data_IF_303038725702
#
_entry.id   IF_303038725702
#
_cell.length_a   1.000
_cell.length_b   1.000
_cell.length_c   1.000
_cell.angle_alpha   90.00
_cell.angle_beta   90.00
_cell.angle_gamma   90.00
#
_symmetry.space_group_name_H-M   'P 1'
#
loop_
_entity.id
_entity.type
_entity.pdbx_description
1 polymer ?
#
# COMPACT_ATOMS: atom_id res chain seq x y z
N UNK A 1 -65.29 10.03 -73.57
CA UNK A 1 -67.02 9.69 -73.23
C UNK A 1 -66.29 8.95 -72.02
N UNK A 2 -65.83 9.21 -70.63
CA UNK A 2 -66.62 9.67 -69.22
C UNK A 2 -67.32 8.34 -69.03
N UNK A 3 -66.70 8.26 -67.37
CA UNK A 3 -67.39 7.31 -66.55
C UNK A 3 -67.27 5.54 -66.37
N UNK A 4 -66.12 5.21 -65.49
CA UNK A 4 -66.94 4.27 -64.10
C UNK A 4 -65.82 4.89 -63.28
N UNK A 5 -66.54 5.41 -62.30
CA UNK A 5 -65.94 6.21 -60.78
C UNK A 5 -65.98 5.16 -59.63
N UNK A 6 -65.24 5.37 -58.94
CA UNK A 6 -65.72 4.57 -57.41
C UNK A 6 -65.11 3.15 -57.36
N UNK A 7 -64.43 2.90 -56.79
CA UNK A 7 -64.22 1.17 -55.79
C UNK A 7 -62.58 1.66 -55.07
N UNK A 8 -62.81 1.83 -53.44
CA UNK A 8 -61.88 1.64 -52.68
C UNK A 8 -60.97 2.88 -52.74
N UNK A 9 -61.68 3.52 -51.44
CA UNK A 9 -60.78 4.40 -50.91
C UNK A 9 -61.88 4.78 -49.85
N UNK A 10 -61.18 4.08 -48.80
CA UNK A 10 -61.39 4.51 -46.82
C UNK A 10 -61.19 2.68 -45.73
N UNK A 11 -60.08 2.38 -46.55
CA UNK A 11 -59.49 1.14 -45.17
C UNK A 11 -58.10 1.38 -45.08
N UNK A 12 -57.48 2.58 -45.37
CA UNK A 12 -56.20 2.60 -44.78
C UNK A 12 -55.52 3.43 -44.63
N UNK A 13 -56.26 4.64 -42.62
CA UNK A 13 -55.34 5.19 -42.36
C UNK A 13 -55.88 4.70 -40.92
N UNK A 14 -55.17 4.22 -39.93
CA UNK A 14 -55.18 4.56 -38.82
C UNK A 14 -54.02 3.06 -38.06
N UNK A 15 -52.76 2.21 -38.80
CA UNK A 15 -51.97 2.17 -37.97
C UNK A 15 -50.75 3.10 -38.06
N UNK A 16 -51.43 3.40 -36.66
CA UNK A 16 -50.22 4.06 -35.59
C UNK A 16 -48.85 4.17 -35.89
N UNK A 17 -47.97 4.44 -36.17
CA UNK A 17 -46.63 4.02 -35.65
C UNK A 17 -46.55 4.05 -34.35
N UNK A 18 -46.77 3.33 -33.97
CA UNK A 18 -46.94 3.43 -32.29
C UNK A 18 -44.93 3.60 -31.64
N UNK A 19 -44.47 4.46 -32.01
CA UNK A 19 -43.16 4.88 -31.36
C UNK A 19 -43.00 4.31 -30.18
N UNK A 20 -42.40 3.84 -29.81
CA UNK A 20 -42.24 3.15 -28.18
C UNK A 20 -41.87 4.53 -27.41
N UNK A 21 -42.91 4.11 -26.78
CA UNK A 21 -43.16 5.40 -25.78
C UNK A 21 -41.62 5.70 -25.02
N UNK A 22 -41.36 6.58 -24.98
CA UNK A 22 -39.80 6.86 -24.16
C UNK A 22 -40.47 6.54 -22.43
N UNK A 23 -40.09 6.14 -22.09
CA UNK A 23 -39.96 5.28 -20.78
C UNK A 23 -39.53 5.58 -19.70
N UNK A 24 -40.20 7.15 -19.01
CA UNK A 24 -39.82 7.85 -18.06
C UNK A 24 -38.41 8.38 -18.22
N UNK A 25 -38.44 9.34 -19.08
CA UNK A 25 -36.76 10.02 -19.25
C UNK A 25 -36.47 10.88 -18.14
N UNK A 26 -37.64 11.41 -17.80
CA UNK A 26 -36.89 12.37 -16.53
C UNK A 26 -37.07 11.41 -14.96
N UNK A 27 -37.23 10.12 -15.35
CA UNK A 27 -36.94 8.95 -14.20
C UNK A 27 -38.70 9.19 -13.18
N UNK A 28 -38.32 8.38 -12.17
CA UNK A 28 -39.57 8.10 -11.46
C UNK A 28 -39.26 8.10 -9.86
N UNK A 29 -39.99 8.67 -8.86
CA UNK A 29 -39.88 8.75 -7.41
C UNK A 29 -41.34 7.84 -6.72
N UNK A 30 -41.04 6.78 -6.22
CA UNK A 30 -42.12 6.08 -5.45
C UNK A 30 -41.71 6.30 -3.86
N UNK A 31 -43.05 6.97 -3.19
CA UNK A 31 -42.58 7.28 -1.93
C UNK A 31 -44.04 6.84 -1.14
N UNK A 32 -44.53 5.41 -1.48
CA UNK A 32 -45.57 5.06 -0.72
C UNK A 32 -45.90 3.78 -1.77
N UNK A 33 -46.51 2.79 -0.93
CA UNK A 33 -47.05 1.88 -1.54
C UNK A 33 -48.03 1.37 -2.58
N UNK A 34 -48.88 2.03 -2.95
CA UNK A 34 -49.47 2.59 -3.94
C UNK A 34 -49.53 2.66 -5.33
N UNK A 35 -47.96 3.81 -5.21
CA UNK A 35 -47.15 3.66 -6.22
C UNK A 35 -46.71 3.09 -6.92
N UNK A 36 -46.01 1.65 -6.00
CA UNK A 36 -45.51 0.82 -6.66
C UNK A 36 -46.25 -0.16 -7.07
N UNK A 37 -47.63 -0.51 -6.46
CA UNK A 37 -48.73 -1.29 -6.85
C UNK A 37 -49.20 -0.81 -8.00
N UNK A 38 -49.30 0.55 -8.58
CA UNK A 38 -49.68 0.82 -9.91
C UNK A 38 -49.19 1.26 -10.84
N UNK A 39 -47.70 0.55 -10.79
CA UNK A 39 -46.98 1.10 -11.65
C UNK A 39 -47.12 0.84 -12.69
N UNK A 40 -47.25 -0.57 -13.07
CA UNK A 40 -47.80 -1.56 -14.49
C UNK A 40 -48.93 -1.24 -15.09
N UNK A 41 -49.93 -0.35 -13.80
CA UNK A 41 -51.19 0.64 -14.70
C UNK A 41 -51.16 1.61 -15.44
N UNK A 42 -50.12 2.51 -14.47
CA UNK A 42 -50.11 4.16 -14.97
C UNK A 42 -49.05 3.68 -15.99
N UNK A 43 -48.02 3.19 -16.09
CA UNK A 43 -46.83 2.94 -17.18
C UNK A 43 -46.70 1.70 -17.77
N UNK A 44 -47.93 1.27 -18.43
CA UNK A 44 -48.16 0.07 -19.49
C UNK A 44 -47.09 -0.14 -20.15
N UNK A 45 -46.38 -1.42 -20.41
CA UNK A 45 -44.99 -2.13 -20.81
C UNK A 45 -43.71 -1.09 -20.76
N UNK A 46 -43.90 -0.46 -19.74
CA UNK A 46 -42.65 0.53 -19.23
C UNK A 46 -41.76 -0.67 -18.79
N UNK A 47 -40.49 -1.45 -19.12
CA UNK A 47 -39.60 -2.38 -18.65
C UNK A 47 -38.18 -1.51 -18.51
N UNK A 48 -37.97 0.02 -19.70
CA UNK A 48 -36.78 0.38 -19.55
C UNK A 48 -36.77 1.41 -18.82
N UNK A 49 -36.44 1.64 -17.97
CA UNK A 49 -36.79 3.43 -17.14
C UNK A 49 -35.48 4.34 -17.43
N UNK A 50 -35.52 5.01 -18.67
CA UNK A 50 -35.07 6.00 -18.95
C UNK A 50 -34.10 7.16 -17.87
N UNK A 51 -34.80 7.20 -17.39
CA UNK A 51 -34.16 8.34 -15.96
C UNK A 51 -34.16 7.59 -14.95
N UNK A 52 -33.90 8.65 -13.87
CA UNK A 52 -33.51 7.97 -12.49
C UNK A 52 -34.76 7.14 -11.87
N UNK A 53 -34.37 6.66 -10.99
CA UNK A 53 -35.39 5.66 -10.23
C UNK A 53 -35.15 5.88 -8.92
N UNK A 54 -35.86 6.45 -7.81
CA UNK A 54 -35.95 6.62 -6.59
C UNK A 54 -36.97 5.91 -5.64
N UNK A 55 -36.72 5.18 -4.72
CA UNK A 55 -37.74 4.70 -3.73
C UNK A 55 -37.34 5.09 -2.05
N UNK A 56 -38.21 5.77 -1.63
CA UNK A 56 -38.23 5.59 -0.58
C UNK A 56 -39.57 6.25 0.04
N UNK A 57 -39.95 5.32 1.47
CA UNK A 57 -40.66 5.51 2.42
C UNK A 57 -40.94 4.81 3.46
N UNK A 58 -41.49 5.31 4.22
CA UNK A 58 -41.98 4.57 5.74
C UNK A 58 -42.97 3.51 5.28
N UNK A 59 -43.40 3.38 4.52
CA UNK A 59 -44.67 2.56 4.04
C UNK A 59 -44.90 1.54 2.70
N UNK A 60 -43.87 1.63 2.38
CA UNK A 60 -43.09 0.64 1.59
C UNK A 60 -42.67 -0.96 1.90
N UNK A 61 -43.43 -1.81 1.54
CA UNK A 61 -42.69 -2.72 2.20
C UNK A 61 -42.91 -4.34 1.19
N UNK A 62 -42.70 -4.15 0.16
CA UNK A 62 -42.88 -5.04 -0.89
C UNK A 62 -42.30 -3.73 -2.48
N UNK A 63 -41.53 -4.88 -3.34
CA UNK A 63 -42.10 -3.99 -4.78
C UNK A 63 -42.01 -4.82 -5.56
N UNK A 64 -43.08 -5.90 -5.77
CA UNK A 64 -43.96 -6.99 -6.54
C UNK A 64 -44.35 -6.20 -7.48
N UNK A 65 -44.76 -4.94 -7.66
CA UNK A 65 -45.58 -4.02 -8.86
C UNK A 65 -44.43 -3.67 -9.39
N UNK A 66 -43.14 -3.79 -9.52
CA UNK A 66 -41.78 -3.83 -10.04
C UNK A 66 -41.67 -4.60 -11.04
N UNK A 67 -41.78 -5.71 -11.12
CA UNK A 67 -41.45 -6.95 -11.91
C UNK A 67 -41.33 -6.87 -13.33
N UNK A 68 -42.41 -6.54 -13.70
CA UNK A 68 -41.65 -5.53 -15.29
C UNK A 68 -40.38 -4.94 -15.77
N UNK A 69 -39.61 -4.05 -14.80
CA UNK A 69 -38.90 -3.39 -14.84
C UNK A 69 -37.14 -4.36 -15.21
N UNK A 70 -36.67 -4.26 -16.42
CA UNK A 70 -35.85 -4.79 -16.81
C UNK A 70 -34.40 -4.36 -16.90
N UNK A 71 -34.23 -2.72 -16.77
CA UNK A 71 -33.40 -2.21 -17.18
C UNK A 71 -33.54 -0.51 -16.66
N UNK A 72 -32.58 0.17 -15.77
CA UNK A 72 -32.69 1.40 -15.22
C UNK A 72 -31.30 2.21 -15.88
N UNK A 73 -31.90 3.45 -16.89
CA UNK A 73 -30.77 4.08 -17.70
C UNK A 73 -29.91 4.74 -16.55
N UNK A 74 -31.19 5.43 -15.78
CA UNK A 74 -30.21 6.37 -14.61
C UNK A 74 -29.93 5.95 -13.61
N UNK A 75 -30.00 6.52 -12.39
CA UNK A 75 -28.94 6.27 -11.50
C UNK A 75 -29.99 5.27 -10.86
N UNK A 76 -30.00 4.87 -9.81
CA UNK A 76 -30.94 3.87 -8.71
C UNK A 76 -30.81 4.05 -7.29
N UNK A 77 -32.30 4.27 -6.89
CA UNK A 77 -31.93 4.86 -5.15
C UNK A 77 -33.36 4.53 -4.70
N UNK A 78 -32.01 3.43 -3.21
CA UNK A 78 -33.35 2.88 -2.34
C UNK A 78 -32.91 3.24 -1.16
N UNK A 79 -33.99 4.05 -0.58
CA UNK A 79 -33.69 5.03 0.81
C UNK A 79 -34.24 4.71 1.53
N UNK A 80 -34.18 4.85 2.74
CA UNK A 80 -35.23 4.69 4.47
C UNK A 80 -36.92 4.26 4.11
N UNK A 81 -36.52 3.00 3.67
CA UNK A 81 -37.77 1.72 3.33
C UNK A 81 -37.79 0.52 4.55
N UNK A 82 -37.60 1.35 6.08
CA UNK A 82 -37.77 0.63 6.94
C UNK A 82 -38.84 -0.71 7.18
N UNK A 83 -39.48 -0.63 6.31
CA UNK A 83 -40.19 -1.93 6.29
C UNK A 83 -40.17 -3.08 4.84
N UNK A 84 -39.25 -2.46 3.95
CA UNK A 84 -38.87 -3.17 3.07
C UNK A 84 -37.91 -4.54 3.42
N UNK A 85 -38.52 -6.06 3.22
CA UNK A 85 -37.71 -6.70 4.09
C UNK A 85 -37.07 -7.77 2.76
N UNK A 86 -36.83 -7.28 1.51
CA UNK A 86 -36.27 -7.89 0.12
C UNK A 86 -36.47 -6.82 -0.74
N UNK A 87 -35.97 -7.20 -2.42
CA UNK A 87 -35.87 -6.74 -3.13
C UNK A 87 -37.09 -7.39 -4.17
N UNK A 88 -37.45 -8.26 -3.54
CA UNK A 88 -38.67 -8.85 -4.67
C UNK A 88 -39.47 -8.31 -5.31
N UNK A 89 -39.76 -7.98 -6.59
CA UNK A 89 -40.47 -7.45 -7.57
C UNK A 89 -39.56 -6.90 -8.42
N UNK A 90 -37.98 -7.10 -7.73
CA UNK A 90 -37.04 -6.25 -9.00
C UNK A 90 -36.03 -7.66 -9.75
N UNK A 91 -36.33 -9.14 -9.38
CA UNK A 91 -35.40 -10.58 -10.24
C UNK A 91 -35.84 -10.69 -11.66
N UNK A 92 -36.39 -9.31 -12.13
CA UNK A 92 -36.04 -8.95 -13.74
C UNK A 92 -35.16 -8.02 -14.29
N UNK A 93 -34.49 -6.85 -13.38
CA UNK A 93 -33.65 -5.80 -13.53
C UNK A 93 -32.57 -6.77 -13.82
N UNK A 94 -31.66 -6.58 -14.92
CA UNK A 94 -30.61 -6.95 -15.63
C UNK A 94 -29.40 -5.77 -15.42
N UNK A 95 -29.87 -4.57 -15.66
CA UNK A 95 -28.85 -3.10 -15.67
C UNK A 95 -29.19 -1.88 -14.57
N UNK A 96 -28.26 -1.43 -13.98
CA UNK A 96 -28.67 0.07 -13.91
C UNK A 96 -27.19 0.72 -14.76
N UNK A 97 -27.69 1.42 -15.62
CA UNK A 97 -26.61 2.75 -16.18
C UNK A 97 -25.76 3.33 -15.15
N UNK A 98 -26.41 4.17 -14.07
CA UNK A 98 -26.04 5.06 -13.43
C UNK A 98 -25.72 4.12 -12.11
N UNK A 99 -25.14 5.20 -11.28
CA UNK A 99 -25.22 4.84 -9.81
C UNK A 99 -26.30 3.92 -8.92
N UNK A 100 -25.94 3.59 -7.93
CA UNK A 100 -26.65 2.53 -7.44
C UNK A 100 -26.74 2.84 -6.14
N UNK A 101 -27.31 3.03 -5.14
CA UNK A 101 -27.59 3.27 -3.77
C UNK A 101 -28.55 2.54 -2.82
N UNK A 102 -27.96 1.51 -1.77
CA UNK A 102 -28.72 0.84 -0.89
C UNK A 102 -28.79 1.76 0.69
N UNK A 103 -30.21 2.37 1.28
CA UNK A 103 -29.62 3.47 2.44
C UNK A 103 -30.36 3.41 3.35
N UNK A 104 -30.43 2.60 4.61
CA UNK A 104 -31.18 2.92 5.40
C UNK A 104 -32.39 1.81 5.86
N UNK A 105 -32.41 0.68 4.85
CA UNK A 105 -33.35 -0.03 5.10
C UNK A 105 -33.16 -1.23 6.39
N UNK A 106 -33.62 -0.50 7.25
CA UNK A 106 -33.63 -1.68 8.25
C UNK A 106 -34.19 -2.96 8.48
N UNK A 107 -34.76 -3.38 7.62
CA UNK A 107 -35.22 -4.89 7.41
C UNK A 107 -35.13 -5.91 6.38
N UNK A 108 -33.70 -5.26 5.57
CA UNK A 108 -32.97 -5.98 4.55
C UNK A 108 -32.13 -6.79 5.55
N UNK A 109 -32.21 -7.77 4.96
CA UNK A 109 -30.98 -8.87 5.57
C UNK A 109 -29.82 -9.31 4.11
N UNK A 110 -30.42 -9.15 3.25
CA UNK A 110 -29.65 -9.64 1.73
C UNK A 110 -30.02 -8.90 0.76
N UNK A 111 -29.58 -9.08 -0.56
CA UNK A 111 -29.60 -8.44 -1.89
C UNK A 111 -31.06 -9.28 -2.27
N UNK A 112 -31.83 -10.25 -2.02
CA UNK A 112 -32.59 -10.82 -2.49
C UNK A 112 -33.56 -10.59 -3.35
N UNK A 113 -34.04 -10.55 -4.89
CA UNK A 113 -34.19 -9.78 -5.53
C UNK A 113 -33.66 -9.26 -6.80
N UNK A 114 -32.70 -8.96 -6.90
CA UNK A 114 -31.67 -8.96 -7.73
C UNK A 114 -31.04 -10.06 -8.37
N UNK A 115 -31.36 -10.80 -8.45
CA UNK A 115 -30.78 -12.32 -9.04
C UNK A 115 -30.53 -12.44 -10.34
N UNK A 116 -31.09 -11.39 -11.34
CA UNK A 116 -30.72 -11.18 -12.95
C UNK A 116 -29.42 -9.87 -12.91
N UNK A 117 -29.15 -8.79 -12.06
CA UNK A 117 -28.82 -8.14 -11.83
C UNK A 117 -27.52 -8.53 -12.40
N UNK A 118 -26.79 -7.72 -13.62
CA UNK A 118 -25.53 -8.02 -14.18
C UNK A 118 -24.18 -7.05 -14.44
N UNK A 119 -24.83 -5.90 -13.98
CA UNK A 119 -23.91 -4.66 -13.97
C UNK A 119 -24.98 -3.39 -13.21
N UNK A 120 -23.83 -2.43 -12.89
CA UNK A 120 -24.54 -1.22 -12.39
C UNK A 120 -23.26 -0.43 -12.84
N UNK A 121 -23.66 0.41 -13.67
CA UNK A 121 -22.63 1.39 -14.62
C UNK A 121 -21.22 2.34 -13.89
N UNK A 122 -21.90 2.62 -12.82
CA UNK A 122 -20.65 3.36 -11.77
C UNK A 122 -21.17 3.01 -10.48
N UNK A 123 -20.63 3.55 -9.20
CA UNK A 123 -20.76 2.91 -7.89
C UNK A 123 -21.97 2.40 -7.38
N UNK A 124 -21.52 1.10 -6.70
CA UNK A 124 -22.55 0.62 -5.90
C UNK A 124 -22.09 1.04 -4.34
N UNK A 125 -23.25 1.99 -3.74
CA UNK A 125 -22.95 2.10 -2.33
C UNK A 125 -23.96 1.89 -1.37
N UNK A 126 -23.81 1.42 -0.56
CA UNK A 126 -24.56 0.38 0.40
C UNK A 126 -24.17 0.97 2.06
N UNK A 127 -24.77 1.38 3.20
CA UNK A 127 -24.48 1.91 3.57
C UNK A 127 -25.79 2.16 5.33
N UNK A 128 -25.93 2.25 5.92
CA UNK A 128 -26.36 2.23 7.36
C UNK A 128 -27.79 1.16 6.92
N UNK A 129 -27.49 0.14 6.34
CA UNK A 129 -28.60 -1.10 6.41
C UNK A 129 -28.73 -2.12 7.38
N UNK A 130 -28.91 -1.77 9.00
CA UNK A 130 -28.45 -2.39 10.26
C UNK A 130 -28.45 -4.12 10.17
N UNK A 131 -29.39 -4.69 9.64
CA UNK A 131 -29.56 -5.78 9.22
C UNK A 131 -29.29 -6.55 8.35
N UNK A 132 -28.31 -5.90 7.11
CA UNK A 132 -27.86 -6.52 6.36
C UNK A 132 -26.68 -7.37 6.57
N UNK A 133 -26.71 -8.60 6.12
CA UNK A 133 -25.60 -9.78 6.65
C UNK A 133 -24.68 -10.01 5.22
N UNK A 134 -25.30 -9.98 4.22
CA UNK A 134 -24.24 -10.12 2.87
C UNK A 134 -25.04 -9.46 1.86
N UNK A 135 -24.66 -10.04 0.47
CA UNK A 135 -24.97 -9.48 -0.65
C UNK A 135 -25.30 -10.38 -1.43
N UNK A 136 -25.84 -11.50 -0.37
CA UNK A 136 -26.29 -12.64 -1.52
C UNK A 136 -27.52 -12.28 -2.41
N UNK A 137 -27.76 -12.26 -3.88
CA UNK A 137 -29.05 -11.87 -4.40
C UNK A 137 -28.27 -11.27 -5.80
N UNK A 138 -27.08 -10.75 -5.90
CA UNK A 138 -26.23 -10.30 -6.28
C UNK A 138 -24.96 -11.02 -7.24
N UNK A 139 -25.91 -12.34 -7.23
CA UNK A 139 -25.30 -13.04 -7.94
C UNK A 139 -24.46 -13.51 -9.05
N UNK A 140 -25.13 -12.96 -9.52
CA UNK A 140 -24.62 -12.56 -11.67
C UNK A 140 -24.18 -11.12 -11.48
N UNK A 141 -23.91 -10.58 -10.63
CA UNK A 141 -23.08 -9.02 -10.80
C UNK A 141 -21.87 -9.35 -10.78
N UNK A 142 -21.50 -8.91 -12.44
CA UNK A 142 -20.40 -9.51 -12.89
C UNK A 142 -19.33 -7.56 -13.27
N UNK A 143 -19.90 -6.72 -13.38
CA UNK A 143 -19.61 -5.58 -13.76
C UNK A 143 -20.27 -4.51 -13.01
N UNK A 144 -19.04 -3.29 -12.13
CA UNK A 144 -19.56 -2.76 -11.01
C UNK A 144 -18.00 -1.44 -11.58
N UNK A 145 -18.36 -0.26 -11.51
CA UNK A 145 -17.01 0.75 -11.53
C UNK A 145 -15.90 0.22 -10.26
N UNK A 146 -17.00 0.77 -9.03
CA UNK A 146 -16.52 0.41 -7.14
C UNK A 146 -17.97 0.14 -6.33
N UNK A 147 -17.14 -0.52 -5.24
CA UNK A 147 -18.04 -0.40 -3.92
C UNK A 147 -17.86 0.33 -3.37
N UNK A 148 -18.97 0.71 -2.62
CA UNK A 148 -18.63 1.60 -1.38
C UNK A 148 -19.82 1.21 -0.27
N UNK A 149 -19.07 0.66 0.89
CA UNK A 149 -20.17 -0.15 1.63
C UNK A 149 -19.56 0.61 3.15
N UNK A 150 -20.51 1.10 3.91
CA UNK A 150 -20.21 1.92 4.73
C UNK A 150 -20.19 3.73 4.38
N UNK A 151 -19.64 4.46 5.37
CA UNK A 151 -19.67 5.60 5.11
C UNK A 151 -18.63 6.42 6.26
N UNK A 152 -18.13 7.80 5.32
CA UNK A 152 -17.44 8.67 6.64
C UNK A 152 -17.75 9.57 8.20
N UNK A 153 -18.90 9.09 8.19
CA UNK A 153 -20.19 9.50 9.61
C UNK A 153 -19.70 8.64 9.99
N UNK A 154 -19.36 7.10 10.18
CA UNK A 154 -19.41 5.55 10.35
C UNK A 154 -20.58 4.89 10.86
N UNK A 155 -21.18 4.95 9.90
CA UNK A 155 -22.49 4.55 9.55
C UNK A 155 -22.21 2.93 8.49
N UNK A 156 -21.77 2.51 8.92
CA UNK A 156 -21.57 0.88 8.46
C UNK A 156 -22.77 -0.04 9.02
N UNK A 157 -22.53 -1.13 7.98
CA UNK A 157 -23.95 -2.30 7.56
C UNK A 157 -23.33 -2.93 9.02
N UNK A 158 -24.02 -2.93 10.37
CA UNK A 158 -23.60 -2.97 11.64
C UNK A 158 -23.70 -5.02 11.80
N UNK A 159 -24.96 -5.37 11.15
CA UNK A 159 -25.15 -6.94 10.80
C UNK A 159 -23.73 -7.54 9.95
N UNK A 160 -23.16 -6.62 8.91
CA UNK A 160 -22.89 -7.48 7.92
C UNK A 160 -21.49 -8.66 8.24
N UNK A 161 -21.26 -9.54 7.83
CA UNK A 161 -19.99 -10.65 8.31
C UNK A 161 -19.59 -10.82 7.11
N UNK A 162 -19.88 -11.08 6.02
CA UNK A 162 -19.05 -11.37 4.55
C UNK A 162 -19.71 -10.45 3.56
N UNK A 163 -19.00 -10.56 2.45
CA UNK A 163 -19.06 -10.04 0.81
C UNK A 163 -20.04 -10.75 -0.18
N UNK A 164 -20.22 -12.30 0.43
CA UNK A 164 -21.03 -13.24 -0.29
C UNK A 164 -22.24 -12.31 -1.27
N UNK A 165 -21.69 -12.98 -2.29
CA UNK A 165 -23.03 -12.37 -3.89
C UNK A 165 -22.45 -11.56 -4.39
N UNK A 166 -20.99 -10.84 -4.43
CA UNK A 166 -20.26 -10.92 -5.05
C UNK A 166 -18.77 -11.57 -5.86
N UNK A 167 -19.22 -12.59 -5.56
CA UNK A 167 -18.43 -13.71 -6.14
C UNK A 167 -17.89 -13.86 -7.74
N UNK A 168 -18.48 -13.06 -8.52
CA UNK A 168 -18.16 -12.77 -9.99
C UNK A 168 -17.34 -11.95 -10.34
N UNK A 169 -17.65 -11.04 -9.74
CA UNK A 169 -16.39 -9.68 -9.71
C UNK A 169 -15.05 -9.91 -9.70
N UNK A 170 -14.04 -9.80 -10.73
CA UNK A 170 -12.79 -9.55 -11.55
C UNK A 170 -11.93 -8.49 -11.24
N UNK A 171 -12.76 -7.52 -11.33
CA UNK A 171 -12.21 -6.20 -11.51
C UNK A 171 -13.00 -4.99 -10.79
N UNK A 172 -12.48 -4.71 -9.86
CA UNK A 172 -12.72 -3.32 -9.34
C UNK A 172 -11.77 -1.60 -9.86
N UNK A 173 -12.72 -1.09 -9.85
CA UNK A 173 -12.38 0.74 -9.81
C UNK A 173 -11.86 0.70 -8.26
N UNK A 174 -12.72 0.19 -7.31
CA UNK A 174 -12.40 0.49 -5.96
C UNK A 174 -12.98 -0.16 -5.16
N UNK A 175 -12.63 -0.71 -3.61
CA UNK A 175 -13.12 -1.08 -2.71
C UNK A 175 -12.93 -0.36 -1.38
N UNK A 176 -14.11 0.50 -0.97
CA UNK A 176 -14.25 1.26 0.32
C UNK A 176 -14.85 0.75 1.42
N UNK A 177 -14.56 -0.29 2.32
CA UNK A 177 -14.86 -0.63 3.50
C UNK A 177 -14.91 0.01 4.62
N UNK A 178 -16.27 0.60 4.78
CA UNK A 178 -15.68 1.36 6.49
C UNK A 178 -16.79 0.98 7.58
N UNK A 179 -16.39 1.15 8.72
CA UNK A 179 -17.57 0.92 9.92
C UNK A 179 -18.39 -0.32 9.88
N UNK A 180 -17.52 -1.35 9.00
CA UNK A 180 -18.67 -2.41 9.22
C UNK A 180 -18.09 -3.50 9.93
N UNK A 181 -18.54 -2.94 11.75
CA UNK A 181 -17.59 -3.89 12.73
C UNK A 181 -17.69 -5.41 12.72
N UNK A 182 -18.91 -5.66 12.17
CA UNK A 182 -18.77 -7.35 12.68
C UNK A 182 -18.12 -8.24 10.99
N UNK A 183 -17.79 -7.40 9.89
CA UNK A 183 -17.04 -8.05 8.99
C UNK A 183 -16.15 -8.59 9.46
N UNK A 184 -15.98 -9.92 8.99
CA UNK A 184 -14.72 -10.89 9.67
C UNK A 184 -14.21 -11.62 8.55
N UNK A 185 -14.63 -11.57 7.06
CA UNK A 185 -14.21 -12.48 6.03
C UNK A 185 -14.71 -11.36 4.82
N UNK A 186 -13.42 -11.57 3.73
CA UNK A 186 -13.79 -10.82 2.52
C UNK A 186 -14.39 -12.02 1.56
N UNK A 187 -15.18 -13.25 1.74
CA UNK A 187 -15.86 -14.08 1.38
C UNK A 187 -16.34 -13.22 0.44
N UNK A 188 -16.87 -14.08 -1.33
CA UNK A 188 -17.47 -13.25 -2.24
C UNK A 188 -16.04 -12.19 -3.13
N UNK A 189 -15.48 -12.14 -2.32
CA UNK A 189 -13.89 -11.39 -3.46
C UNK A 189 -13.24 -12.51 -3.53
N UNK A 190 -13.43 -13.43 -3.62
CA UNK A 190 -12.28 -14.93 -4.32
C UNK A 190 -11.18 -14.88 -5.85
N UNK A 191 -12.72 -14.24 -6.40
CA UNK A 191 -12.08 -14.23 -7.90
C UNK A 191 -11.76 -13.23 -8.05
N UNK A 192 -11.94 -11.64 -7.19
CA UNK A 192 -11.03 -10.44 -7.22
C UNK A 192 -9.62 -10.40 -7.73
N UNK A 193 -9.57 -9.99 -9.19
CA UNK A 193 -8.19 -10.39 -9.99
C UNK A 193 -7.06 -8.67 -9.83
N UNK A 194 -8.09 -7.64 -9.86
CA UNK A 194 -7.81 -6.44 -10.64
C UNK A 194 -8.69 -5.03 -9.69
N UNK A 195 -7.83 -4.52 -9.03
CA UNK A 195 -8.37 -3.11 -8.46
C UNK A 195 -7.29 -2.03 -8.81
N UNK A 196 -8.47 -0.56 -8.65
CA UNK A 196 -7.77 0.05 -8.49
C UNK A 196 -7.26 0.62 -7.16
N UNK A 197 -8.06 1.18 -5.87
CA UNK A 197 -8.26 1.52 -4.97
C UNK A 197 -8.46 0.98 -3.86
N UNK A 198 -7.68 0.15 -2.66
CA UNK A 198 -8.42 -0.92 -2.01
C UNK A 198 -8.02 0.28 -0.45
N UNK A 199 -9.45 0.42 -0.07
CA UNK A 199 -9.28 0.80 1.73
C UNK A 199 -10.24 -0.26 2.31
N UNK A 200 -9.67 -0.52 3.47
CA UNK A 200 -10.99 -0.85 4.70
C UNK A 200 -10.52 -0.46 5.85
N UNK A 201 -11.24 0.15 6.26
CA UNK A 201 -11.47 0.94 7.29
C UNK A 201 -12.37 0.63 8.69
N UNK A 202 -12.32 0.86 9.86
CA UNK A 202 -13.41 0.13 10.93
C UNK A 202 -13.75 -0.97 10.93
N UNK A 203 -13.19 -2.07 10.69
CA UNK A 203 -13.63 -3.03 10.14
C UNK A 203 -12.99 -4.32 11.63
N UNK A 204 -13.30 -3.67 12.65
CA UNK A 204 -12.99 -4.59 13.57
C UNK A 204 -13.06 -5.76 14.00
N UNK A 205 -14.13 -6.57 13.48
CA UNK A 205 -13.80 -8.26 13.75
C UNK A 205 -13.19 -8.98 11.76
N UNK A 206 -12.92 -7.92 11.05
CA UNK A 206 -11.84 -8.57 10.32
C UNK A 206 -10.35 -9.30 10.36
N UNK A 207 -10.19 -10.67 10.64
CA UNK A 207 -8.87 -10.78 11.19
C UNK A 207 -7.39 -11.39 9.65
N UNK A 208 -8.41 -11.33 8.83
CA UNK A 208 -8.22 -11.96 7.66
C UNK A 208 -8.15 -11.27 6.08
N UNK A 209 -7.68 -11.04 5.17
CA UNK A 209 -7.47 -11.01 4.07
C UNK A 209 -7.09 -12.04 3.06
N UNK A 210 -7.77 -12.95 3.74
CA UNK A 210 -6.94 -14.40 2.74
C UNK A 210 -7.47 -14.16 0.96
N UNK A 211 -8.73 -13.80 1.32
CA UNK A 211 -9.92 -14.42 0.27
C UNK A 211 -9.32 -13.64 -0.97
N UNK A 212 -8.49 -12.37 -0.86
CA UNK A 212 -7.86 -11.98 -1.79
C UNK A 212 -6.49 -12.11 -2.23
N UNK A 213 -6.38 -13.60 -2.24
CA UNK A 213 -5.61 -14.42 -3.01
C UNK A 213 -5.38 -14.19 -4.51
N UNK A 214 -6.09 -14.31 -5.33
CA UNK A 214 -6.20 -13.77 -6.55
C UNK A 214 -5.61 -12.39 -7.06
N UNK A 215 -5.89 -11.77 -6.22
CA UNK A 215 -5.55 -10.21 -6.51
C UNK A 215 -4.02 -10.01 -7.24
N UNK A 216 -3.56 -9.73 -8.11
CA UNK A 216 -2.51 -9.50 -8.82
C UNK A 216 -1.93 -7.79 -9.10
N UNK A 217 -2.99 -6.78 -8.79
CA UNK A 217 -2.76 -5.57 -9.25
C UNK A 217 -3.82 -4.73 -8.67
N UNK A 218 -2.63 -3.85 -7.99
CA UNK A 218 -3.49 -2.34 -7.43
C UNK A 218 -2.29 -1.62 -7.99
N UNK A 219 -3.52 -0.89 -8.74
CA UNK A 219 -3.41 0.20 -9.40
C UNK A 219 -3.16 1.44 -8.83
N UNK A 220 -3.83 2.04 -8.06
CA UNK A 220 -3.46 3.14 -6.77
C UNK A 220 -3.76 2.89 -5.25
N UNK A 221 -3.84 2.89 -4.42
CA UNK A 221 -3.84 2.94 -3.23
C UNK A 221 -4.24 1.86 -2.56
N UNK A 222 -3.09 1.41 -1.61
CA UNK A 222 -3.82 0.43 -0.72
C UNK A 222 -3.78 1.16 0.67
N UNK A 223 -4.78 1.21 1.55
CA UNK A 223 -4.99 1.70 2.74
C UNK A 223 -5.98 0.57 4.06
N UNK A 224 -5.18 0.06 5.02
CA UNK A 224 -5.54 -0.51 5.95
C UNK A 224 -5.41 0.19 7.18
N UNK A 225 -6.99 0.61 7.75
CA UNK A 225 -7.06 1.33 8.75
C UNK A 225 -7.94 1.26 9.83
N UNK A 226 -7.01 1.19 11.07
CA UNK A 226 -8.07 0.91 12.42
C UNK A 226 -8.97 -0.74 12.46
N UNK A 227 -8.50 -1.32 12.05
CA UNK A 227 -8.58 -3.06 11.54
C UNK A 227 -8.38 -3.96 12.29
N UNK A 228 -8.69 -3.51 14.01
CA UNK A 228 -7.96 -3.86 14.72
C UNK A 228 -7.48 -5.57 15.20
N UNK A 229 -8.64 -6.66 14.78
CA UNK A 229 -8.50 -7.59 14.34
C UNK A 229 -7.31 -8.44 13.27
N UNK A 230 -7.14 -7.62 12.41
CA UNK A 230 -6.40 -8.20 11.53
C UNK A 230 -5.09 -9.09 12.21
N UNK A 231 -4.34 -9.77 11.85
CA UNK A 231 -3.64 -10.27 12.47
C UNK A 231 -2.37 -10.95 10.99
N UNK A 232 -2.92 -10.53 9.67
CA UNK A 232 -1.61 -10.81 8.79
C UNK A 232 -2.35 -10.58 7.69
N UNK A 233 -1.61 -9.78 6.43
CA UNK A 233 -1.93 -9.43 5.35
C UNK A 233 -1.71 -10.52 4.09
N UNK A 234 -1.68 -11.62 4.33
CA UNK A 234 -2.04 -12.88 3.35
C UNK A 234 -3.22 -12.60 3.25
N UNK A 235 -2.90 -12.78 1.71
CA UNK A 235 -4.02 -12.91 0.23
C UNK A 235 -3.18 -11.36 -0.40
N UNK A 236 -2.11 -10.76 -0.48
CA UNK A 236 -2.04 -9.87 -0.67
C UNK A 236 0.02 -10.33 -1.82
N UNK A 237 0.01 -11.47 -1.28
CA UNK A 237 1.33 -12.22 -1.53
C UNK A 237 1.55 -11.97 -2.74
N UNK A 238 0.44 -12.00 -4.06
CA UNK A 238 1.06 -12.05 -5.55
C UNK A 238 1.24 -10.59 -6.02
N UNK A 239 0.81 -9.51 -5.03
CA UNK A 239 0.94 -8.20 -5.56
C UNK A 239 2.98 -7.81 -5.37
N UNK A 240 3.44 -7.91 -6.56
CA UNK A 240 5.15 -6.76 -6.98
C UNK A 240 4.51 -5.56 -7.10
N UNK A 241 3.74 -4.89 -7.18
CA UNK A 241 3.81 -3.14 -7.72
C UNK A 241 2.54 -2.64 -6.92
N UNK A 242 2.63 -1.87 -6.39
CA UNK A 242 1.22 -0.77 -5.95
C UNK A 242 1.64 0.40 -6.61
N UNK A 243 0.80 1.30 -7.72
CA UNK A 243 1.53 2.24 -8.15
C UNK A 243 0.83 3.79 -7.78
N UNK A 244 -0.11 3.74 -6.75
CA UNK A 244 0.33 4.68 -5.40
C UNK A 244 1.04 4.27 -4.06
N UNK A 245 0.00 4.88 -3.25
CA UNK A 245 0.91 4.74 -1.56
C UNK A 245 0.32 3.55 -1.37
N UNK A 246 0.76 3.27 -0.03
CA UNK A 246 0.42 2.42 0.75
C UNK A 246 0.29 3.03 2.01
N UNK A 247 -0.67 3.17 3.01
CA UNK A 247 -0.85 3.21 4.30
C UNK A 247 -1.36 1.82 5.08
N UNK A 248 -0.57 1.81 6.07
CA UNK A 248 -1.08 0.45 7.09
C UNK A 248 -1.07 1.19 8.36
N UNK A 249 -2.26 1.45 9.26
CA UNK A 249 -2.24 2.62 9.95
C UNK A 249 -3.30 1.67 11.34
N UNK A 250 -3.05 1.74 12.43
CA UNK A 250 -3.33 1.23 13.54
C UNK A 250 -4.33 -0.36 13.65
N UNK A 251 -3.72 -0.92 12.86
CA UNK A 251 -4.02 -2.12 12.56
C UNK A 251 -3.49 -3.49 13.72
N UNK A 252 -3.79 -3.26 15.22
CA UNK A 252 -3.32 -3.39 16.69
C UNK A 252 -2.63 -4.75 16.57
N UNK A 253 -3.36 -5.71 16.09
CA UNK A 253 -3.31 -7.31 16.30
C UNK A 253 -1.97 -7.61 14.77
N UNK A 254 -1.85 -6.77 13.69
CA UNK A 254 -0.67 -7.32 12.78
C UNK A 254 0.52 -7.28 13.75
N UNK A 255 1.53 -8.03 13.31
CA UNK A 255 2.44 -8.17 13.73
C UNK A 255 3.53 -8.00 13.12
N UNK A 256 3.34 -8.45 12.06
CA UNK A 256 4.66 -8.30 10.88
C UNK A 256 3.76 -7.64 8.77
N UNK A 257 4.40 -7.59 8.04
CA UNK A 257 3.82 -7.15 6.73
C UNK A 257 3.97 -8.91 5.98
N UNK A 258 4.09 -9.73 6.36
CA UNK A 258 3.93 -10.58 5.60
C UNK A 258 2.34 -11.16 5.20
N UNK A 259 2.37 -11.16 3.89
CA UNK A 259 2.05 -11.14 2.73
C UNK A 259 2.08 -9.98 1.44
N UNK A 260 2.95 -9.19 1.75
CA UNK A 260 3.78 -8.29 0.98
C UNK A 260 5.18 -8.69 0.74
N UNK A 261 5.42 -10.08 0.91
CA UNK A 261 6.57 -10.49 0.24
C UNK A 261 7.42 -10.33 -0.98
N UNK A 262 6.56 -10.54 -2.25
CA UNK A 262 6.42 -10.38 -2.98
C UNK A 262 6.81 -8.64 -3.50
N UNK A 263 6.35 -7.51 -2.89
CA UNK A 263 6.50 -6.53 -3.27
C UNK A 263 7.55 -6.01 -3.51
N UNK A 264 8.24 -5.39 -4.51
CA UNK A 264 9.21 -4.76 -5.24
C UNK A 264 9.64 -3.17 -5.18
N UNK A 265 8.26 -2.87 -5.58
CA UNK A 265 7.90 -1.25 -5.74
C UNK A 265 6.22 -0.58 -5.30
N UNK A 266 6.69 0.15 -4.95
CA UNK A 266 5.48 1.43 -4.43
C UNK A 266 5.86 2.35 -5.57
N UNK A 267 5.04 2.95 -5.78
CA UNK A 267 5.22 3.99 -6.87
C UNK A 267 4.70 5.81 -6.20
N UNK A 268 3.98 5.21 -5.41
CA UNK A 268 3.61 6.65 -4.33
C UNK A 268 4.17 6.58 -3.05
N UNK A 269 3.38 6.32 -1.59
CA UNK A 269 4.69 7.05 -0.18
C UNK A 269 4.06 5.45 0.03
N UNK A 270 4.57 5.27 1.31
CA UNK A 270 4.19 4.36 2.18
C UNK A 270 4.22 5.04 3.97
N UNK A 271 3.73 4.59 4.31
CA UNK A 271 2.97 5.00 5.49
C UNK A 271 3.08 3.46 6.47
N UNK A 272 3.71 3.54 7.61
CA UNK A 272 3.32 2.62 8.06
C UNK A 272 3.13 3.08 9.63
N UNK A 273 2.50 3.02 10.41
CA UNK A 273 1.83 3.55 11.61
C UNK A 273 1.06 3.37 12.44
N UNK A 274 1.18 3.54 13.94
CA UNK A 274 0.57 3.40 15.44
C UNK A 274 0.23 1.95 15.39
N UNK A 275 0.74 0.94 14.56
CA UNK A 275 0.57 -0.56 14.72
C UNK A 275 0.98 -1.11 15.78
N UNK A 276 0.56 -1.46 17.13
CA UNK A 276 0.89 -1.53 18.19
C UNK A 276 1.82 -2.53 18.17
N UNK A 277 1.48 -3.67 17.86
CA UNK A 277 1.99 -5.27 18.23
C UNK A 277 2.99 -5.56 16.65
N UNK A 278 3.42 -4.66 15.94
CA UNK A 278 4.36 -4.34 15.16
C UNK A 278 5.58 -4.52 15.55
N UNK A 279 6.59 -5.70 15.60
CA UNK A 279 7.51 -6.09 15.81
C UNK A 279 8.91 -5.99 15.08
N UNK A 280 8.74 -6.13 13.85
CA UNK A 280 9.85 -6.10 12.69
C UNK A 280 8.82 -5.72 11.42
N UNK A 281 9.56 -5.37 10.18
CA UNK A 281 9.10 -5.36 8.61
C UNK A 281 9.02 -6.37 8.15
N UNK A 282 9.24 -7.72 8.67
CA UNK A 282 9.07 -9.02 7.59
C UNK A 282 8.27 -9.24 6.77
N UNK A 283 8.54 -9.49 5.44
CA UNK A 283 7.45 -9.51 4.39
C UNK A 283 8.01 -7.95 3.69
N UNK A 284 8.76 -7.20 3.80
CA UNK A 284 9.08 -6.18 2.75
C UNK A 284 10.59 -6.47 1.90
N UNK A 285 10.99 -7.78 2.00
CA UNK A 285 12.28 -8.04 1.88
C UNK A 285 12.64 -7.99 0.41
N UNK A 286 11.90 -8.13 -0.33
CA UNK A 286 11.89 -7.60 -1.68
C UNK A 286 11.77 -6.44 -2.02
N UNK A 287 11.70 -5.26 -1.11
CA UNK A 287 11.17 -4.11 -1.72
C UNK A 287 12.02 -3.26 -1.91
N UNK A 288 12.62 -2.44 -3.10
CA UNK A 288 13.50 -2.31 -3.88
C UNK A 288 13.44 -0.52 -3.95
N UNK A 289 12.37 0.07 -4.23
CA UNK A 289 12.10 1.34 -4.28
C UNK A 289 10.65 1.83 -3.98
N UNK A 290 10.41 3.15 -3.39
CA UNK A 290 9.70 3.90 -2.57
C UNK A 290 9.44 4.99 -3.86
N UNK A 291 8.96 5.50 -4.41
CA UNK A 291 8.70 6.58 -5.49
C UNK A 291 7.94 7.95 -4.90
N UNK A 292 8.15 7.81 -3.49
CA UNK A 292 7.64 8.85 -2.55
C UNK A 292 8.10 9.28 -1.12
N UNK A 293 7.47 9.36 -0.39
CA UNK A 293 8.13 9.08 1.26
C UNK A 293 7.89 7.79 1.91
N UNK A 294 8.69 7.48 2.82
CA UNK A 294 8.47 6.45 3.93
C UNK A 294 8.57 7.15 5.26
N UNK A 295 7.04 7.15 5.59
CA UNK A 295 7.08 7.38 7.50
C UNK A 295 6.85 6.03 8.10
N UNK A 296 7.68 5.67 8.88
CA UNK A 296 7.30 4.58 10.12
C UNK A 296 7.82 5.12 11.45
N UNK A 297 6.11 5.09 11.98
CA UNK A 297 6.00 5.98 13.36
C UNK A 297 4.74 5.49 14.28
N UNK A 298 5.17 5.19 15.29
CA UNK A 298 4.21 5.05 16.29
C UNK A 298 4.16 3.51 16.67
N UNK A 299 4.80 3.03 16.14
CA UNK A 299 4.77 1.16 15.89
C UNK A 299 5.69 0.73 17.25
N UNK A 300 4.88 1.06 18.61
CA UNK A 300 5.35 0.94 19.37
C UNK A 300 6.56 -0.42 19.82
N UNK A 301 5.97 -1.29 19.85
CA UNK A 301 6.82 -2.75 19.64
C UNK A 301 7.88 -2.93 18.88
N UNK A 302 8.11 -2.14 17.41
CA UNK A 302 9.37 -2.09 16.30
C UNK A 302 10.63 -2.48 17.02
N UNK A 303 11.41 -3.25 17.06
CA UNK A 303 12.57 -3.42 17.55
C UNK A 303 13.65 -2.87 16.47
N UNK A 304 13.54 -3.24 15.22
CA UNK A 304 14.44 -3.62 14.24
C UNK A 304 13.56 -2.89 12.92
N UNK A 305 14.29 -2.57 11.84
CA UNK A 305 13.86 -2.46 10.56
C UNK A 305 14.46 -3.40 9.70
N UNK A 306 14.43 -4.60 9.91
CA UNK A 306 14.72 -5.80 9.33
C UNK A 306 13.14 -6.31 8.41
N UNK A 307 13.53 -6.13 6.85
CA UNK A 307 12.68 -6.13 6.25
C UNK A 307 13.05 -5.11 4.87
N UNK A 308 13.89 -4.54 5.23
CA UNK A 308 13.93 -3.27 4.32
C UNK A 308 15.11 -3.54 3.92
N UNK A 309 16.07 -4.24 4.12
CA UNK A 309 17.33 -5.32 3.25
C UNK A 309 17.56 -4.07 2.08
N UNK A 310 16.56 -5.02 1.38
CA UNK A 310 17.00 -4.48 -0.08
C UNK A 310 16.67 -3.13 -0.73
N UNK A 311 15.98 -2.09 0.24
CA UNK A 311 15.51 -1.16 -0.09
C UNK A 311 16.28 -0.06 -0.41
N UNK A 312 16.47 0.10 -1.57
CA UNK A 312 17.72 1.17 -2.31
C UNK A 312 16.82 2.85 -2.25
N UNK A 313 15.76 2.87 -2.72
CA UNK A 313 15.18 4.32 -3.56
C UNK A 313 14.05 4.59 -2.54
N UNK A 314 14.15 5.52 -1.50
CA UNK A 314 13.00 6.20 -1.20
C UNK A 314 13.29 7.59 -1.80
N UNK A 315 12.32 8.15 -2.89
CA UNK A 315 12.46 9.62 -3.89
C UNK A 315 12.05 10.63 -3.50
N UNK A 316 12.01 10.43 -1.98
CA UNK A 316 11.17 11.58 -0.82
C UNK A 316 11.67 11.41 0.16
N UNK A 317 10.87 12.37 1.22
CA UNK A 317 11.65 12.21 2.75
C UNK A 317 11.70 10.77 3.42
N UNK A 318 12.60 10.08 4.31
CA UNK A 318 12.30 9.59 5.17
C UNK A 318 12.21 9.92 6.61
N UNK A 319 11.54 9.30 7.20
CA UNK A 319 11.34 9.73 8.62
C UNK A 319 10.47 8.56 9.82
N UNK A 320 11.53 8.58 11.14
CA UNK A 320 11.31 7.42 11.83
C UNK A 320 11.68 8.18 12.88
N UNK A 321 9.81 8.21 13.93
CA UNK A 321 9.52 8.36 15.08
C UNK A 321 8.62 8.15 16.36
N UNK A 322 8.84 8.01 17.02
CA UNK A 322 8.15 7.63 18.30
C UNK A 322 7.78 5.91 18.45
N UNK A 323 8.68 5.56 17.49
CA UNK A 323 8.96 3.79 17.82
C UNK A 323 9.37 3.26 18.89
N UNK A 324 8.85 3.29 19.90
CA UNK A 324 9.77 3.28 21.25
C UNK A 324 10.68 1.90 21.53
N UNK A 325 10.67 0.59 20.93
CA UNK A 325 11.16 -0.17 20.84
C UNK A 325 12.64 -0.30 20.16
N UNK A 326 12.41 0.67 19.19
CA UNK A 326 13.25 0.13 17.71
C UNK A 326 14.76 0.67 18.82
N UNK A 327 15.90 0.24 17.90
CA UNK A 327 17.14 -0.29 18.93
C UNK A 327 17.98 0.13 17.94
N UNK A 328 17.82 -0.13 16.81
CA UNK A 328 18.85 0.51 15.51
C UNK A 328 17.99 0.68 14.23
N UNK A 329 18.74 1.23 12.93
CA UNK A 329 18.51 1.26 11.87
C UNK A 329 19.12 0.67 10.93
N UNK A 330 19.45 -0.34 11.31
CA UNK A 330 20.26 -1.44 10.63
C UNK A 330 19.03 -2.01 10.01
N UNK A 331 18.59 -2.13 8.05
CA UNK A 331 17.51 -2.49 7.55
C UNK A 331 17.77 -1.82 6.44
N UNK A 332 18.01 -0.15 6.73
CA UNK A 332 18.01 0.48 5.57
C UNK A 332 19.35 0.93 5.25
N UNK A 333 20.29 0.50 5.31
CA UNK A 333 21.79 0.40 4.50
C UNK A 333 22.19 0.78 3.39
N UNK A 334 21.01 -0.14 3.04
CA UNK A 334 21.25 -0.41 0.90
C UNK A 334 20.32 1.65 0.42
N UNK A 335 19.53 2.17 1.26
CA UNK A 335 19.16 3.30 0.81
C UNK A 335 20.04 4.39 0.14
N UNK A 336 20.02 4.79 -1.14
CA UNK A 336 21.06 5.40 -2.14
C UNK A 336 20.63 7.07 -1.21
N UNK A 337 21.71 7.50 -1.28
CA UNK A 337 21.81 8.98 -0.92
C UNK A 337 21.15 9.82 -1.65
N UNK A 338 21.03 10.01 -3.00
CA UNK A 338 20.95 10.87 -3.55
C UNK A 338 19.11 10.62 -4.14
N UNK A 339 18.42 9.71 -3.43
CA UNK A 339 17.32 9.56 -3.30
C UNK A 339 16.56 10.01 -2.42
N UNK A 340 17.46 10.86 -0.91
CA UNK A 340 16.33 11.29 0.05
C UNK A 340 16.13 12.53 -0.83
N UNK A 341 15.32 13.26 -0.24
CA UNK A 341 14.83 14.53 0.29
C UNK A 341 15.09 15.21 1.21
N UNK A 342 15.10 14.40 2.64
CA UNK A 342 14.88 14.90 3.65
C UNK A 342 15.22 13.63 5.04
N UNK A 343 16.08 13.47 5.64
CA UNK A 343 16.28 12.20 6.75
C UNK A 343 15.78 13.20 8.27
N UNK A 344 14.58 12.45 8.65
CA UNK A 344 14.42 12.67 10.24
C UNK A 344 13.67 11.54 10.97
N UNK A 345 14.76 11.29 12.22
CA UNK A 345 14.79 10.46 13.07
C UNK A 345 14.97 11.11 14.01
N UNK A 346 13.64 10.73 15.10
CA UNK A 346 13.33 11.59 16.11
C UNK A 346 12.52 11.12 17.43
N UNK A 347 12.26 11.18 18.46
CA UNK A 347 11.29 10.59 19.33
C UNK A 347 11.45 8.55 19.75
N UNK A 348 12.90 8.05 19.20
CA UNK A 348 13.02 6.92 19.23
C UNK A 348 13.79 6.43 20.79
N UNK A 349 13.24 6.52 21.75
CA UNK A 349 13.97 6.43 22.93
C UNK A 349 14.77 5.30 23.62
N UNK A 350 14.76 4.07 22.77
CA UNK A 350 15.59 2.93 23.01
C UNK A 350 16.55 3.38 21.71
N UNK A 351 16.65 4.07 20.87
CA UNK A 351 17.65 3.90 19.31
C UNK A 351 18.82 4.69 19.96
N UNK A 352 19.95 3.70 20.03
CA UNK A 352 20.83 4.16 20.41
C UNK A 352 22.12 3.67 18.95
N UNK A 353 21.77 2.90 17.61
CA UNK A 353 22.76 2.94 16.65
C UNK A 353 21.60 3.26 14.95
N UNK A 354 22.32 4.58 14.78
CA UNK A 354 22.29 4.94 13.89
C UNK A 354 23.31 5.27 12.69
N UNK A 355 24.25 4.83 12.84
CA UNK A 355 25.76 5.04 12.34
C UNK A 355 25.40 4.06 11.13
N UNK A 356 24.39 3.68 10.22
CA UNK A 356 24.17 3.00 9.44
C UNK A 356 24.92 3.70 7.86
N UNK A 357 25.09 3.01 7.03
CA UNK A 357 25.77 3.25 5.50
C UNK A 357 24.69 4.71 5.09
N UNK A 358 23.61 4.28 4.64
CA UNK A 358 22.77 5.13 4.45
C UNK A 358 22.47 6.81 5.05
N UNK A 359 22.34 6.90 6.49
CA UNK A 359 22.78 7.90 7.33
C UNK A 359 23.98 8.42 7.20
N UNK A 360 24.78 7.98 7.32
CA UNK A 360 26.41 8.39 7.56
C UNK A 360 26.33 8.99 5.75
N UNK A 361 26.18 8.69 5.27
CA UNK A 361 26.09 9.09 3.54
C UNK A 361 25.63 10.57 3.52
N UNK A 362 24.20 10.71 4.29
CA UNK A 362 23.10 11.57 4.21
C UNK A 362 23.69 12.95 4.90
N UNK A 363 24.30 12.30 6.21
CA UNK A 363 25.35 13.48 6.65
C UNK A 363 25.89 14.12 6.41
N UNK A 364 26.65 13.38 5.14
CA UNK A 364 27.76 13.90 4.18
C UNK A 364 28.03 15.26 3.70
N UNK A 365 26.25 15.11 3.21
CA UNK A 365 25.99 16.46 2.26
C UNK A 365 25.61 17.26 2.99
N UNK A 366 26.46 18.70 2.04
CA UNK A 366 26.78 19.81 2.59
C UNK A 366 24.86 20.14 2.66
N UNK A 367 24.26 21.09 3.51
CA UNK A 367 22.67 21.63 3.97
C UNK A 367 22.14 20.67 3.37
N UNK A 368 22.20 19.02 3.65
CA UNK A 368 21.36 18.22 3.59
C UNK A 368 20.20 18.26 4.95
N UNK A 369 18.75 18.44 4.87
CA UNK A 369 17.58 18.49 5.30
C UNK A 369 17.95 17.46 6.26
N UNK A 370 18.41 17.39 7.37
CA UNK A 370 18.40 16.47 8.58
C UNK A 370 17.61 17.01 9.51
N UNK A 371 17.08 16.12 10.67
CA UNK A 371 16.63 16.01 11.61
C UNK A 371 16.84 14.88 12.79
N UNK A 372 17.95 14.76 13.51
CA UNK A 372 18.48 13.60 14.60
C UNK A 372 18.38 14.05 16.09
N UNK A 373 16.92 14.28 16.94
CA UNK A 373 16.91 14.58 17.84
C UNK A 373 16.00 13.18 19.19
N UNK A 374 16.13 13.56 20.24
CA UNK A 374 14.92 12.84 21.08
C UNK A 374 15.24 11.94 21.41
N UNK A 375 16.61 10.43 20.87
CA UNK A 375 16.55 9.63 21.16
C UNK A 375 17.48 8.83 21.80
N UNK A 376 17.96 7.78 21.91
CA UNK A 376 18.86 7.86 22.83
C UNK A 376 20.43 8.09 22.60
N UNK A 377 21.43 7.84 23.56
CA UNK A 377 22.57 8.00 23.10
C UNK A 377 23.42 7.48 22.01
N UNK A 378 24.27 7.94 21.60
CA UNK A 378 24.71 7.57 19.69
C UNK A 378 23.79 7.88 19.10
N UNK A 379 22.40 8.51 19.04
CA UNK A 379 21.96 8.79 18.08
C UNK A 379 21.20 10.05 18.37
N UNK A 380 21.61 10.44 19.83
CA UNK A 380 20.43 11.79 20.18
C UNK A 380 20.93 12.84 19.36
N UNK A 381 21.41 13.40 18.61
CA UNK A 381 21.88 14.09 17.87
C UNK A 381 23.06 14.25 16.43
N UNK A 382 22.75 14.92 15.23
CA UNK A 382 23.25 15.46 14.08
C UNK A 382 24.69 14.59 15.02
N UNK A 383 24.96 15.46 15.49
CA UNK A 383 26.67 15.68 16.02
C UNK A 383 27.30 14.32 16.36
N UNK A 384 26.13 13.43 17.61
CA UNK A 384 26.50 12.00 18.24
C UNK A 384 26.68 11.28 17.24
N UNK A 385 25.59 11.15 15.61
CA UNK A 385 25.69 9.94 14.83
C UNK A 385 26.89 10.49 13.73
N UNK A 386 27.53 11.50 13.35
CA UNK A 386 28.47 12.02 12.73
C UNK A 386 29.59 11.76 13.40
N UNK A 387 29.90 11.52 14.70
CA UNK A 387 31.34 10.80 15.37
C UNK A 387 31.44 9.57 14.94
N UNK A 388 29.68 8.95 15.48
CA UNK A 388 30.24 7.54 15.15
C UNK A 388 30.37 6.89 13.77
N UNK A 389 29.66 7.88 12.81
CA UNK A 389 30.32 7.54 11.31
C UNK A 389 31.38 7.96 11.08
N UNK A 390 32.39 8.65 11.68
CA UNK A 390 33.65 8.93 11.99
C UNK A 390 34.26 7.78 12.33
N UNK A 391 33.83 7.09 13.30
CA UNK A 391 34.71 6.00 13.52
C UNK A 391 34.41 4.47 12.68
N UNK A 392 33.74 4.84 12.17
CA UNK A 392 33.14 3.42 11.70
C UNK A 392 33.77 3.60 10.17
N UNK A 393 34.01 4.78 9.77
CA UNK A 393 34.40 5.19 8.60
C UNK A 393 36.37 5.44 8.61
N UNK A 394 36.53 5.54 9.87
CA UNK A 394 37.95 5.80 10.17
C UNK A 394 38.66 4.66 9.77
N UNK A 395 38.31 3.26 10.20
CA UNK A 395 39.14 2.37 9.66
C UNK A 395 39.02 2.12 8.19
N UNK A 396 38.29 3.01 7.24
CA UNK A 396 38.32 2.96 6.23
C UNK A 396 39.08 3.99 5.13
N UNK A 397 38.58 5.56 5.35
CA UNK A 397 39.18 6.40 4.78
C UNK A 397 40.89 6.61 4.80
N UNK A 398 41.63 5.52 4.91
CA UNK A 398 43.02 5.77 4.82
C UNK A 398 43.55 3.88 4.18
N UNK A 399 42.26 3.45 4.11
CA UNK A 399 43.08 2.07 3.30
C UNK A 399 44.36 2.00 2.17
N UNK A 400 43.79 3.44 1.25
CA UNK A 400 44.43 3.29 -0.59
C UNK A 400 45.74 4.48 0.03
N UNK A 401 45.59 5.11 1.12
CA UNK A 401 46.13 6.61 1.35
C UNK A 401 47.81 6.14 1.46
N UNK A 402 48.06 5.55 1.63
CA UNK A 402 49.65 4.45 1.40
C UNK A 402 49.59 3.30 0.84
N UNK A 403 50.83 3.42 -0.23
CA UNK A 403 51.08 2.45 -1.40
C UNK A 403 52.51 2.08 -1.19
N UNK A 404 52.91 0.59 -0.88
CA UNK A 404 54.26 0.31 -0.47
C UNK A 404 54.56 -0.65 -1.98
N UNK A 405 55.57 -0.40 -2.80
CA UNK A 405 55.71 -0.84 -3.76
C UNK A 405 57.51 -1.07 -3.88
N UNK A 406 58.49 -1.89 -4.85
CA UNK A 406 56.98 -3.03 -5.42
C UNK A 406 57.44 -4.13 -4.33
N UNK A 407 56.63 -5.10 -4.36
CA UNK A 407 56.04 -6.18 -3.68
C UNK A 407 55.86 -6.96 -4.60
N UNK A 408 56.21 -8.88 -4.35
CA UNK A 408 58.05 -9.17 -4.16
C UNK A 408 59.24 -7.53 -4.28
N UNK A 409 59.69 -7.41 -3.34
CA UNK A 409 61.01 -6.46 -3.17
C UNK A 409 62.30 -7.51 -3.49
N UNK A 410 63.61 -6.80 -3.78
CA UNK A 410 64.94 -7.51 -3.85
C UNK A 410 65.26 -6.39 -2.34
N UNK A 411 65.82 -5.09 -2.81
CA UNK A 411 66.87 -4.51 -2.08
C UNK A 411 66.12 -3.06 -1.51
N UNK A 412 65.09 -2.48 -1.88
CA UNK A 412 64.59 -1.52 -1.79
C UNK A 412 62.70 -1.33 -1.73
N UNK A 413 61.64 -0.76 -0.72
CA UNK A 413 60.78 -0.52 -1.63
C UNK A 413 60.34 0.93 -0.84
N UNK A 414 59.45 1.55 -1.91
CA UNK A 414 58.86 3.34 -1.87
C UNK A 414 57.47 2.88 -1.53
N UNK A 415 57.38 3.93 -0.52
CA UNK A 415 56.30 4.42 0.32
C UNK A 415 55.06 5.36 -0.13
N UNK A 416 54.13 5.51 -1.39
CA UNK A 416 53.24 6.62 -2.36
C UNK A 416 52.12 6.65 -1.13
N UNK A 417 52.74 8.20 -0.68
CA UNK A 417 51.79 8.86 0.56
C UNK A 417 50.90 9.42 -0.88
N UNK A 418 49.80 9.28 -1.19
CA UNK A 418 49.04 9.78 -2.11
C UNK A 418 48.13 10.83 -1.17
N UNK A 419 48.03 11.60 0.15
CA UNK A 419 46.96 11.86 0.43
C UNK A 419 47.82 13.07 1.99
N UNK A 420 49.09 12.78 1.68
CA UNK A 420 50.22 13.83 2.42
C UNK A 420 50.05 13.57 3.35
N UNK A 421 49.95 11.94 4.23
CA UNK A 421 49.72 11.55 5.73
C UNK A 421 51.13 12.17 6.59
N UNK A 422 50.79 12.55 7.74
CA UNK A 422 52.30 12.93 8.72
C UNK A 422 52.47 11.60 9.20
N UNK A 423 53.73 10.82 8.60
CA UNK A 423 54.10 9.40 9.10
C UNK A 423 55.47 10.13 10.74
N UNK A 424 54.50 8.93 11.64
CA UNK A 424 55.52 9.17 13.05
C UNK A 424 56.90 7.72 12.89
N UNK A 425 56.45 7.03 12.22
CA UNK A 425 56.88 6.12 12.40
C UNK A 425 57.05 4.81 11.67
N UNK A 426 58.00 4.20 11.02
CA UNK A 426 57.91 3.09 10.33
C UNK A 426 58.25 2.12 10.98
N UNK A 427 58.04 0.74 10.99
CA UNK A 427 58.62 -0.67 11.86
C UNK A 427 58.50 -1.77 10.76
N UNK A 428 59.68 -2.47 10.53
CA UNK A 428 59.53 -3.95 9.89
C UNK A 428 60.11 -4.77 11.01
N UNK A 429 58.95 -5.91 10.75
CA UNK A 429 58.49 -7.07 11.86
C UNK A 429 58.69 -8.43 11.45
N UNK A 430 59.56 -9.66 11.57
CA UNK A 430 59.50 -10.62 11.26
C UNK A 430 58.14 -11.48 11.66
N UNK A 431 58.00 -12.89 10.72
CA UNK A 431 57.00 -13.55 11.22
C UNK A 431 56.20 -13.94 12.76
N UNK A 432 57.55 -13.63 13.33
CA UNK A 432 57.14 -13.90 14.55
C UNK A 432 57.31 -12.66 15.30
N UNK A 433 57.32 -11.83 14.98
CA UNK A 433 56.85 -10.35 15.70
C UNK A 433 58.00 -9.81 16.22
N UNK A 434 59.29 -10.35 15.96
CA UNK A 434 60.37 -9.08 16.20
C UNK A 434 60.63 -8.55 15.81
N UNK A 435 60.73 -7.29 16.05
CA UNK A 435 61.20 -5.93 15.51
C UNK A 435 62.65 -5.93 14.44
N UNK A 436 62.97 -5.68 13.74
CA UNK A 436 63.96 -5.52 12.82
C UNK A 436 64.82 -4.08 12.18
N UNK A 437 63.79 -3.19 12.04
CA UNK A 437 64.20 -2.10 11.54
C UNK A 437 62.99 -1.27 12.38
N UNK A 438 63.22 0.25 12.49
CA UNK A 438 62.36 1.15 12.86
C UNK A 438 63.09 2.40 12.55
N UNK A 439 62.13 3.34 11.50
CA UNK A 439 62.77 4.90 11.26
C UNK A 439 61.62 5.60 12.10
N UNK A 440 61.98 6.69 12.56
CA UNK A 440 61.32 7.99 13.17
C UNK A 440 61.27 8.99 11.77
N UNK A 441 59.90 9.46 11.83
CA UNK A 441 59.62 10.63 10.63
C UNK A 441 59.77 9.56 9.02
N UNK A 442 59.21 10.99 8.17
CA UNK A 442 58.80 10.24 6.37
C UNK A 442 60.04 9.73 6.01
N UNK A 443 59.33 8.36 5.43
CA UNK A 443 60.73 8.22 4.19
C UNK A 443 60.09 7.62 3.00
N UNK A 444 60.29 8.02 1.73
CA UNK A 444 59.46 7.74 0.81
C UNK A 444 60.03 6.70 0.77
N UNK A 445 61.27 5.81 0.15
CA UNK A 445 62.09 4.99 0.02
C UNK A 445 62.99 4.29 0.95
N UNK A 446 62.69 3.16 1.45
CA UNK A 446 63.51 2.35 2.22
C UNK A 446 64.49 1.50 1.55
N UNK A 447 65.50 1.38 1.77
CA UNK A 447 66.90 0.30 1.72
C UNK A 447 66.31 -0.84 2.64
N UNK A 448 65.93 -1.90 2.33
CA UNK A 448 65.89 -3.71 3.00
C UNK A 448 67.07 -4.52 2.32
N UNK A 449 67.92 -4.02 1.82
CA UNK A 449 68.62 -5.25 1.63
C UNK A 449 69.38 -5.91 2.56
N UNK A 450 69.92 -5.54 3.62
CA UNK A 450 70.15 -6.06 4.84
C UNK A 450 68.93 -7.52 5.58
N UNK A 451 67.74 -7.60 4.58
CA UNK A 451 67.13 -8.53 5.24
C UNK A 451 67.47 -9.51 4.53
N UNK A 452 66.64 -10.96 5.07
CA UNK A 452 67.05 -11.99 4.17
C UNK A 452 65.35 -12.64 3.24
N UNK A 453 65.91 -13.77 2.68
CA UNK A 453 64.52 -13.71 1.47
C UNK A 453 63.24 -14.35 2.62
N UNK A 454 62.64 -13.73 2.54
CA UNK A 454 61.36 -14.13 3.48
C UNK A 454 60.18 -13.40 3.74
N UNK A 455 59.10 -13.59 4.30
CA UNK A 455 57.87 -12.65 4.74
C UNK A 455 58.20 -11.93 5.88
N UNK A 456 57.99 -10.34 5.47
CA UNK A 456 57.85 -9.30 6.84
C UNK A 456 56.29 -8.45 6.92
N UNK A 457 56.56 -8.04 7.93
CA UNK A 457 55.46 -6.90 8.22
C UNK A 457 56.48 -5.98 8.23
N UNK A 458 55.39 -4.65 7.56
CA UNK A 458 55.72 -3.23 7.90
C UNK A 458 54.73 -2.34 8.09
N UNK A 459 55.02 -2.04 9.09
CA UNK A 459 53.42 -1.14 9.86
C UNK A 459 54.02 0.28 10.07
N UNK A 460 53.48 1.26 9.74
CA UNK A 460 53.40 2.62 9.83
C UNK A 460 52.12 3.21 10.24
N UNK A 461 52.84 4.03 11.10
CA UNK A 461 52.19 4.73 12.20
C UNK A 461 51.72 6.09 12.13
N UNK A 462 51.16 6.79 10.96
CA UNK A 462 50.79 8.09 10.94
C UNK A 462 49.85 8.87 12.32
N UNK A 463 50.00 10.28 12.32
CA UNK A 463 49.21 11.25 13.37
C UNK A 463 47.73 10.45 13.03
N UNK A 464 47.24 10.28 11.61
CA UNK A 464 45.40 9.80 11.65
C UNK A 464 45.30 8.31 11.94
N UNK A 465 46.42 7.50 11.57
CA UNK A 465 46.08 6.18 11.14
C UNK A 465 47.22 5.36 11.27
N UNK A 466 47.28 3.83 11.72
CA UNK A 466 47.98 2.78 11.75
C UNK A 466 47.65 2.17 10.21
N UNK A 467 48.76 1.78 9.79
CA UNK A 467 48.70 0.81 8.27
C UNK A 467 49.91 -0.57 8.41
N UNK A 468 49.40 -1.32 7.90
CA UNK A 468 49.90 -2.72 8.21
C UNK A 468 49.88 -2.98 7.05
N UNK A 469 51.55 -4.18 6.07
CA UNK A 469 50.73 -4.65 5.08
C UNK A 469 52.20 -5.44 5.28
N UNK A 470 51.97 -6.54 4.62
CA UNK A 470 52.89 -7.72 3.87
C UNK A 470 53.72 -7.74 3.11
N UNK A 471 55.20 -7.91 3.69
CA UNK A 471 55.92 -7.53 2.57
C UNK A 471 56.32 -9.12 1.92
N UNK A 472 57.04 -9.43 0.91
CA UNK A 472 57.64 -10.66 0.75
C UNK A 472 59.41 -10.03 -0.52
N UNK A 473 60.04 -10.86 0.48
CA UNK A 473 61.67 -10.12 -0.05
C UNK A 473 62.24 -11.86 -0.77
N UNK A 474 62.39 -11.15 -1.68
CA UNK A 474 62.94 -12.31 -2.96
C UNK A 474 64.56 -12.43 -2.54
#
# INVERSE_FOLDING_TARGET
MMKKFILLLLVFMLSKAIFPQSCLPQGITFTNQLQVNNFQNNYPNCNIIEGDVTIHSSSINNLLGLSTIISIQGNFTILLNHKLKDFQGLNNLVDVGGYMEIYGNDSIVNMSGFTNLESIGATLQVFNNPNLVNFQGFDNLNSVSGLWIGDYELYGNKSMINLAGFDNIDSLGFLHLEANDKLSSLNGLDNLEFINDLSIFYCNSLDSITELGNLRKIEGELMLWMNNSLVSLKGLDSIVRINGGIKISENNNLHNLLGLGNLTTVNGYMEIANNFNIDDLSGLENLDSINGFLDLYGNRHLVTLSGLQSLKFINGRLRIFNNKDLLSLTGIDSVGVDSLTSLSVFDNPLLSECSVASVCNYLSIPDGLTNISDNNTGCNSNEEVNTACILVTGENLYQNALTISPNPFRSSIQIINKNSLSIKSISITNFVGEKIIETNGPADKLNLSILSPGVYIINIQTHQANFKQKLIKQ
#
